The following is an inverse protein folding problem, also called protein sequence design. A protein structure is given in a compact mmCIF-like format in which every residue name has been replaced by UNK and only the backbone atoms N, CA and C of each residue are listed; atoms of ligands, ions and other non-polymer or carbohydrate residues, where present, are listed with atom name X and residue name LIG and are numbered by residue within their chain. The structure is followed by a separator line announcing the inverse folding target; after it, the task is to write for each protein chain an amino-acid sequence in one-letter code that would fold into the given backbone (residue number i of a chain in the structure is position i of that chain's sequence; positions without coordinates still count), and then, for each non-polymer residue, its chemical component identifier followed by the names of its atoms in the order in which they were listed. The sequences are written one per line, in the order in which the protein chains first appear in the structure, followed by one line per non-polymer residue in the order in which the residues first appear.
data_IF_924660524367
#
_entry.id   IF_924660524367
#
_cell.length_a   1.000
_cell.length_b   1.000
_cell.length_c   1.000
_cell.angle_alpha   90.00
_cell.angle_beta   90.00
_cell.angle_gamma   90.00
#
_symmetry.space_group_name_H-M   'P 1'
#
loop_
_entity.id
_entity.type
_entity.pdbx_description
1 polymer ?
#
# COMPACT_ATOMS: atom_id res chain seq x y z
N UNK A 1 -4.76 -3.11 -7.94
CA UNK A 1 -5.05 -1.73 -8.05
C UNK A 1 -4.15 -0.83 -7.53
N UNK A 2 -3.49 0.43 -7.61
CA UNK A 2 -2.60 0.96 -6.81
C UNK A 2 -2.48 1.00 -5.62
N UNK A 3 -2.43 0.78 -4.61
CA UNK A 3 -2.93 1.02 -3.20
C UNK A 3 -2.58 2.34 -2.20
N UNK A 4 -1.56 3.29 -3.43
CA UNK A 4 -1.42 4.40 -2.46
C UNK A 4 -2.56 5.42 -2.39
N UNK A 5 -2.55 6.29 -1.83
CA UNK A 5 -3.64 6.91 -1.01
C UNK A 5 -4.43 7.83 -2.66
N UNK A 6 -5.49 7.83 -3.24
CA UNK A 6 -6.33 8.56 -4.35
C UNK A 6 -5.49 8.15 -5.49
N UNK A 7 -4.86 7.10 -6.17
CA UNK A 7 -4.17 6.59 -7.37
C UNK A 7 -5.25 5.62 -7.54
N UNK A 8 -5.44 5.66 -8.56
CA UNK A 8 -6.65 5.03 -9.80
C UNK A 8 -6.23 3.80 -10.86
N UNK A 9 -5.26 3.89 -10.71
CA UNK A 9 -4.56 2.94 -11.46
C UNK A 9 -4.85 1.39 -11.37
N UNK A 10 -5.40 1.06 -12.50
CA UNK A 10 -5.93 -0.56 -12.51
C UNK A 10 -4.84 -1.92 -12.09
N UNK A 11 -4.93 -2.81 -11.59
CA UNK A 11 -4.04 -3.91 -11.16
C UNK A 11 -2.93 -4.35 -11.98
N UNK A 12 -3.36 -4.33 -13.56
CA UNK A 12 -2.55 -4.96 -14.33
C UNK A 12 -1.43 -3.95 -14.82
N UNK A 13 -1.46 -2.63 -14.44
CA UNK A 13 -0.25 -1.58 -14.46
C UNK A 13 0.34 -1.80 -13.11
N UNK A 14 0.31 -2.37 -12.19
CA UNK A 14 1.23 -2.18 -11.11
C UNK A 14 1.88 -3.46 -10.90
N UNK A 15 2.88 -3.03 -9.55
CA UNK A 15 4.16 -4.44 -9.58
C UNK A 15 3.87 -4.79 -8.31
N UNK A 16 4.80 -5.64 -8.09
CA UNK A 16 4.74 -6.37 -6.33
C UNK A 16 6.18 -4.97 -5.71
N UNK A 17 5.64 -4.49 -4.71
CA UNK A 17 6.25 -3.63 -3.97
C UNK A 17 6.38 -4.75 -2.70
N UNK A 18 7.85 -4.48 -2.24
CA UNK A 18 7.76 -5.20 -0.84
C UNK A 18 7.62 -3.50 0.74
N UNK A 19 6.83 -4.06 1.00
CA UNK A 19 6.62 -3.13 2.47
C UNK A 19 7.55 -2.37 3.09
N UNK A 20 8.59 -3.73 3.92
CA UNK A 20 9.90 -3.90 4.07
C UNK A 20 10.96 -4.36 2.66
N UNK A 21 11.59 -3.50 2.56
CA UNK A 21 12.46 -4.02 1.07
C UNK A 21 13.39 -5.05 1.55
N UNK A 22 13.42 -5.53 0.37
CA UNK A 22 14.12 -7.30 0.14
C UNK A 22 15.85 -6.96 0.85
N UNK A 23 15.99 -6.20 0.26
CA UNK A 23 17.95 -5.54 0.45
C UNK A 23 17.81 -5.48 1.91
N UNK A 24 16.71 -4.85 3.16
CA UNK A 24 16.54 -4.83 4.98
C UNK A 24 16.00 -6.71 5.45
N UNK A 25 15.83 -7.24 4.67
CA UNK A 25 15.51 -8.65 4.65
C UNK A 25 13.97 -9.04 5.15
N UNK A 26 13.42 -8.20 4.24
CA UNK A 26 12.07 -8.33 3.53
C UNK A 26 12.10 -9.88 3.48
N UNK A 27 10.40 -11.13 3.32
CA UNK A 27 10.13 -11.82 2.67
C UNK A 27 9.58 -11.62 1.35
N UNK A 28 9.50 -12.37 0.56
CA UNK A 28 8.65 -12.16 -0.47
C UNK A 28 7.12 -13.11 -0.32
N UNK A 29 6.74 -12.44 0.17
CA UNK A 29 5.68 -12.79 0.73
C UNK A 29 4.29 -12.49 0.87
N UNK A 30 3.20 -12.92 0.55
CA UNK A 30 2.36 -11.60 0.14
C UNK A 30 1.64 -11.01 1.68
N UNK A 31 2.02 -11.28 3.18
CA UNK A 31 1.73 -10.11 3.97
C UNK A 31 3.37 -9.06 4.25
N UNK A 32 4.04 -8.87 2.74
CA UNK A 32 5.04 -8.12 3.32
C UNK A 32 4.81 -7.45 1.48
N UNK A 33 4.25 -8.00 0.74
CA UNK A 33 4.04 -7.58 -0.56
C UNK A 33 2.79 -6.75 -0.65
N UNK A 34 2.77 -5.04 -1.12
CA UNK A 34 1.74 -4.48 -2.36
C UNK A 34 1.63 -3.96 -3.32
N UNK A 35 0.64 -3.78 -3.94
CA UNK A 35 0.41 -3.64 -5.36
C UNK A 35 0.31 -1.95 -5.61
N UNK A 36 1.72 -1.59 -6.38
CA UNK A 36 2.19 0.13 -6.41
C UNK A 36 2.11 0.12 -7.99
N UNK A 37 1.26 1.02 -8.48
CA UNK A 37 1.82 1.89 -10.26
C UNK A 37 3.53 1.79 -10.06
N UNK A 38 4.17 1.67 -11.63
CA UNK A 38 5.39 2.37 -11.28
C UNK A 38 5.54 3.99 -10.79
N UNK A 39 4.45 4.57 -10.82
CA UNK A 39 4.84 5.87 -10.42
C UNK A 39 5.28 6.08 -8.85
N UNK A 40 3.87 5.29 -8.32
CA UNK A 40 3.77 5.49 -6.98
C UNK A 40 5.05 4.58 -6.10
N UNK A 41 4.98 3.23 -7.06
CA UNK A 41 6.12 1.81 -6.47
C UNK A 41 7.55 2.82 -6.60
N UNK A 42 7.81 3.79 -7.65
CA UNK A 42 8.94 4.71 -7.40
C UNK A 42 9.27 5.49 -6.45
N UNK A 43 8.46 6.21 -5.91
CA UNK A 43 8.59 7.44 -5.46
C UNK A 43 8.24 6.54 -3.66
N UNK A 44 8.13 5.75 -3.34
CA UNK A 44 7.77 4.89 -2.18
C UNK A 44 9.01 4.90 -1.08
N UNK A 45 9.22 5.54 -0.29
CA UNK A 45 10.18 5.24 0.70
C UNK A 45 10.42 4.12 1.24
N UNK A 46 11.31 3.45 0.82
CA UNK A 46 11.59 2.19 1.62
C UNK A 46 12.60 2.40 2.70
N UNK A 47 13.29 3.30 3.24
CA UNK A 47 13.56 3.65 4.09
C UNK A 47 13.08 4.72 5.13
N UNK A 48 12.46 3.82 6.70
CA UNK A 48 10.95 4.49 7.23
C UNK A 48 11.86 5.94 7.67
N UNK A 49 13.62 5.87 8.09
CA UNK A 49 14.55 6.48 8.68
C UNK A 49 14.55 7.60 7.82
N UNK A 50 14.30 7.50 6.62
CA UNK A 50 14.68 8.73 5.67
C UNK A 50 13.93 9.26 4.69
N UNK A 51 12.45 9.53 5.24
CA UNK A 51 11.04 9.93 4.90
C UNK A 51 11.41 11.20 3.54
N UNK A 52 10.72 11.03 2.19
CA UNK A 52 10.44 12.16 1.45
C UNK A 52 9.05 11.98 0.81
N UNK A 53 8.29 11.06 0.35
CA UNK A 53 7.13 10.98 0.12
C UNK A 53 6.27 10.23 0.83
N UNK A 54 6.35 9.48 1.73
CA UNK A 54 5.65 8.53 2.66
C UNK A 54 5.85 7.04 2.10
N UNK A 55 4.87 6.21 2.87
CA UNK A 55 5.48 4.83 2.16
C UNK A 55 4.27 3.88 2.58
N UNK A 56 3.80 2.47 1.62
CA UNK A 56 3.00 1.75 1.79
C UNK A 56 3.44 0.88 3.06
N UNK A 57 2.36 0.28 4.09
CA UNK A 57 2.48 -0.31 5.14
C UNK A 57 0.86 -0.92 5.27
N UNK A 58 1.35 -1.99 5.68
CA UNK A 58 0.01 -2.79 6.16
C UNK A 58 -0.07 -3.00 7.60
N UNK A 59 -1.83 -2.44 7.54
CA UNK A 59 -2.13 -2.04 8.93
C UNK A 59 -3.44 -2.87 9.36
N UNK A 60 -3.56 -3.52 10.23
CA UNK A 60 -4.78 -4.49 10.63
C UNK A 60 -4.94 -5.03 8.93
N UNK A 61 -4.00 -5.71 8.13
CA UNK A 61 -4.22 -6.49 6.93
C UNK A 61 -4.55 -5.21 5.83
N UNK A 62 -4.88 -4.25 5.73
CA UNK A 62 -5.24 -3.32 4.87
C UNK A 62 -3.49 -2.36 4.46
N UNK A 63 -3.92 -2.05 3.23
CA UNK A 63 -2.24 -1.52 2.27
C UNK A 63 -3.31 -0.20 2.84
N UNK A 64 -2.36 0.87 3.77
CA UNK A 64 -2.31 1.91 4.06
C UNK A 64 -1.07 2.52 3.35
N UNK A 65 -1.49 4.09 2.69
CA UNK A 65 -0.77 5.40 2.68
C UNK A 65 0.46 5.69 3.98
N UNK A 66 1.19 5.85 4.27
CA UNK A 66 1.81 6.46 5.67
C UNK A 66 2.36 7.89 5.53
N UNK A 67 1.99 8.86 5.64
CA UNK A 67 2.52 10.17 5.26
C UNK A 67 4.32 10.58 5.95
N UNK A 68 4.70 10.88 4.69
CA UNK A 68 6.43 11.42 5.75
C UNK A 68 6.57 12.22 6.72
N UNK A 69 5.46 13.00 6.64
CA UNK A 69 6.27 13.79 7.83
C UNK A 69 5.18 13.96 8.83
N UNK A 70 3.92 12.49 9.17
CA UNK A 70 3.49 12.57 9.87
C UNK A 70 1.83 13.02 9.65
N UNK A 71 0.64 12.90 10.82
CA UNK A 71 -0.64 12.20 10.21
C UNK A 71 -1.06 10.90 10.20
N UNK A 72 -2.52 10.77 9.92
CA UNK A 72 -3.03 9.57 9.87
C UNK A 72 -2.87 8.87 9.08
N UNK A 73 -2.12 7.01 8.84
CA UNK A 73 -2.20 6.13 7.69
C UNK A 73 -3.31 6.82 6.40
N UNK A 74 -3.72 6.13 5.74
CA UNK A 74 -4.57 6.84 4.29
C UNK A 74 -4.83 5.40 3.78
N UNK A 75 -6.08 5.45 3.77
CA UNK A 75 -7.02 4.13 2.61
C UNK A 75 -6.82 4.87 1.07
N UNK A 76 -6.38 4.39 0.33
CA UNK A 76 -7.06 4.82 -0.63
C UNK A 76 -8.29 4.50 -1.28
N UNK A 77 -9.01 5.67 -1.36
CA UNK A 77 -10.73 5.75 -1.23
C UNK A 77 -11.33 5.72 -3.00
N UNK A 78 -10.28 6.24 -4.10
CA UNK A 78 -10.51 6.05 -5.53
C UNK A 78 -11.34 4.66 -5.53
N UNK A 79 -12.96 5.18 -6.60
CA UNK A 79 -13.06 3.97 -6.89
C UNK A 79 -13.26 2.76 -7.54
N UNK A 80 -12.03 2.92 -8.10
CA UNK A 80 -10.61 1.62 -8.70
C UNK A 80 -10.39 0.60 -7.47
N UNK A 81 -10.25 0.92 -6.11
CA UNK A 81 -9.76 0.66 -5.00
C UNK A 81 -10.92 -0.30 -3.85
N UNK A 82 -11.59 0.52 -4.26
CA UNK A 82 -13.19 0.29 -3.05
C UNK A 82 -13.17 -1.31 -3.54
N UNK A 83 -13.15 -2.42 -3.76
CA UNK A 83 -13.36 -3.48 -4.30
C UNK A 83 -12.40 -4.68 -3.87
N UNK A 84 -11.33 -4.00 -2.98
CA UNK A 84 -9.99 -4.91 -2.52
C UNK A 84 -10.32 -5.63 -1.40
N UNK A 85 -10.38 -7.12 -1.59
CA UNK A 85 -10.92 -8.25 -0.98
C UNK A 85 -11.04 -8.27 1.04
N UNK A 86 -9.39 -7.83 0.86
CA UNK A 86 -9.66 -7.69 2.17
C UNK A 86 -10.67 -6.82 3.27
N UNK A 87 -11.15 -5.42 2.21
CA UNK A 87 -11.66 -4.62 2.71
C UNK A 87 -13.68 -4.97 3.03
N UNK A 88 -13.35 -5.93 1.66
CA UNK A 88 -14.77 -6.45 1.46
C UNK A 88 -15.20 -7.49 2.62
N UNK A 89 -14.19 -8.15 2.76
CA UNK A 89 -14.17 -9.36 3.82
C UNK A 89 -14.83 -8.82 5.22
N UNK A 90 -13.52 -7.76 5.59
CA UNK A 90 -14.23 -6.82 6.98
C UNK A 90 -15.45 -6.54 6.71
N UNK A 91 -16.07 -6.07 5.68
CA UNK A 91 -17.37 -5.49 5.75
C UNK A 91 -18.23 -6.79 5.75
N UNK A 92 -18.04 -7.85 5.18
CA UNK A 92 -18.93 -8.88 5.61
C UNK A 92 -18.82 -9.10 6.73
N UNK A 93 -17.71 -9.31 7.70
CA UNK A 93 -17.53 -9.58 9.07
C UNK A 93 -18.17 -9.08 10.36
N UNK A 94 -18.55 -7.35 10.09
CA UNK A 94 -18.92 -6.50 10.85
C UNK A 94 -20.58 -6.07 10.71
N UNK A 95 -20.89 -6.77 9.50
CA UNK A 95 -22.50 -7.59 9.71
C UNK A 95 -23.05 -8.58 10.51
#
# INVERSE_FOLDING_TARGET
MCVADGCGVGADFCQPHHVKAYKNGGKTVTSNLAMLCAYDNGRNDDDPEKPMHGREEKIDGLEMWVPAFGGDPKLNMHPTALGGAIRLAKKMAEL
#
